data_IF_615565526998
#
_entry.id   IF_615565526998
#
_cell.length_a   1.000
_cell.length_b   1.000
_cell.length_c   1.000
_cell.angle_alpha   90.00
_cell.angle_beta   90.00
_cell.angle_gamma   90.00
#
_symmetry.space_group_name_H-M   'P 1'
#
loop_
_entity.id
_entity.type
_entity.pdbx_description
1 polymer ?
#
# COMPACT_ATOMS: atom_id res chain seq x y z
N UNK A 1 -8.13 -18.32 25.84
CA UNK A 1 -8.18 -17.58 24.86
C UNK A 1 -7.55 -18.46 23.91
N UNK A 2 -8.67 -18.30 22.55
CA UNK A 2 -8.07 -19.10 21.54
C UNK A 2 -7.90 -17.97 20.14
N UNK A 3 -7.09 -18.45 19.69
CA UNK A 3 -6.33 -17.38 18.33
C UNK A 3 -7.49 -17.90 17.34
N UNK A 4 -8.23 -17.51 16.58
CA UNK A 4 -8.77 -17.68 15.44
C UNK A 4 -7.17 -17.71 14.33
N UNK A 5 -7.77 -18.66 13.65
CA UNK A 5 -6.62 -18.86 12.52
C UNK A 5 -7.19 -17.75 11.28
N UNK A 6 -6.22 -17.18 10.89
CA UNK A 6 -6.73 -15.81 9.76
C UNK A 6 -6.88 -16.53 8.33
N UNK A 7 -7.98 -16.75 7.88
CA UNK A 7 -8.22 -17.03 6.56
C UNK A 7 -9.84 -16.15 6.33
N UNK A 8 -10.11 -15.18 6.39
CA UNK A 8 -11.53 -14.90 6.23
C UNK A 8 -11.36 -13.71 5.44
N UNK A 9 -11.95 -13.86 3.69
CA UNK A 9 -12.10 -12.83 3.05
C UNK A 9 -13.12 -11.64 3.29
N UNK A 10 -12.61 -10.37 3.86
CA UNK A 10 -13.17 -9.38 4.22
C UNK A 10 -13.85 -8.01 3.11
N UNK A 11 -14.78 -8.48 3.22
CA UNK A 11 -14.93 -7.20 2.25
C UNK A 11 -15.66 -5.79 3.19
N UNK A 12 -14.64 -5.00 3.33
CA UNK A 12 -14.74 -4.03 3.79
C UNK A 12 -15.58 -2.94 3.43
N UNK A 13 -16.71 -3.31 3.46
CA UNK A 13 -18.07 -2.15 3.59
C UNK A 13 -18.35 -1.53 4.66
N UNK A 14 -17.68 0.35 4.89
CA UNK A 14 -17.97 0.87 5.85
C UNK A 14 -19.19 0.56 6.61
N UNK A 15 -19.34 0.49 7.56
CA UNK A 15 -20.63 0.43 8.32
C UNK A 15 -20.96 1.24 9.15
N UNK A 16 -21.57 2.37 8.68
CA UNK A 16 -22.45 3.68 9.84
C UNK A 16 -23.22 3.05 10.72
N UNK A 17 -22.71 3.55 12.30
CA UNK A 17 -23.18 3.66 13.42
C UNK A 17 -23.08 2.53 14.41
N UNK A 18 -21.63 2.00 14.70
CA UNK A 18 -21.00 1.14 15.48
C UNK A 18 -20.39 2.01 16.87
N UNK A 19 -20.71 1.82 18.06
CA UNK A 19 -20.08 2.71 18.90
C UNK A 19 -19.05 2.45 19.00
N UNK A 20 -18.12 3.49 19.01
CA UNK A 20 -16.50 3.52 18.51
C UNK A 20 -15.96 2.81 20.63
N UNK A 21 -15.31 1.86 20.26
CA UNK A 21 -14.69 1.50 21.98
C UNK A 21 -13.66 2.92 21.98
N UNK A 22 -13.05 2.96 23.67
CA UNK A 22 -12.44 3.87 24.20
C UNK A 22 -11.14 3.23 23.92
N UNK A 23 -9.99 4.27 22.93
CA UNK A 23 -8.84 4.47 23.42
C UNK A 23 -7.89 4.01 22.28
N UNK A 24 -8.97 3.31 21.08
CA UNK A 24 -8.03 2.54 19.93
C UNK A 24 -8.11 3.81 18.47
N UNK A 25 -6.82 3.60 17.76
CA UNK A 25 -6.55 4.80 16.76
C UNK A 25 -7.24 4.26 15.56
N UNK A 26 -7.65 5.44 14.57
CA UNK A 26 -8.15 4.24 13.16
C UNK A 26 -7.19 4.24 12.19
N UNK A 27 -7.55 3.35 11.46
CA UNK A 27 -6.30 3.00 10.33
C UNK A 27 -5.61 4.47 9.85
N UNK A 28 -4.38 5.18 9.48
CA UNK A 28 -4.60 6.01 8.69
C UNK A 28 -4.38 5.80 7.20
N UNK A 29 -4.22 4.75 6.90
CA UNK A 29 -4.21 4.32 5.52
C UNK A 29 -5.03 3.14 4.89
N UNK A 30 -6.18 3.51 4.30
CA UNK A 30 -7.19 2.67 3.28
C UNK A 30 -6.52 2.63 2.09
N UNK A 31 -5.96 1.35 1.83
CA UNK A 31 -5.19 1.02 0.63
C UNK A 31 -6.40 0.45 -0.26
N UNK A 32 -6.59 1.79 -1.07
CA UNK A 32 -7.51 2.09 -2.33
C UNK A 32 -6.78 1.12 -3.55
N UNK A 33 -6.36 -0.04 -3.48
CA UNK A 33 -5.75 -0.35 -4.37
C UNK A 33 -6.49 -0.29 -6.11
N UNK A 34 -6.76 0.60 -6.18
CA UNK A 34 -7.65 1.05 -7.60
C UNK A 34 -6.72 0.08 -8.69
N UNK A 35 -7.28 -1.46 -9.09
CA UNK A 35 -6.76 -1.83 -10.66
C UNK A 35 -7.41 -1.12 -11.62
N UNK A 36 -6.74 -0.68 -12.20
CA UNK A 36 -7.09 0.46 -13.22
C UNK A 36 -8.04 -0.43 -14.10
N UNK A 37 -9.55 -0.40 -14.51
CA UNK A 37 -10.43 -0.27 -15.65
C UNK A 37 -10.22 1.42 -16.00
N UNK A 38 -10.07 1.38 -17.31
CA UNK A 38 -10.07 2.55 -17.88
C UNK A 38 -10.88 3.10 -17.99
N UNK A 39 -11.69 4.07 -16.90
CA UNK A 39 -12.95 4.84 -17.24
C UNK A 39 -12.45 6.15 -16.83
N UNK A 40 -11.66 7.23 -17.72
CA UNK A 40 -11.91 9.24 -18.08
C UNK A 40 -12.25 8.96 -16.02
N UNK A 41 -11.27 9.37 -15.31
CA UNK A 41 -11.36 10.32 -14.07
C UNK A 41 -10.39 11.39 -14.21
N UNK A 42 -10.93 12.83 -14.15
CA UNK A 42 -10.12 14.05 -13.55
C UNK A 42 -9.62 14.03 -12.61
N UNK A 43 -8.69 13.08 -12.36
CA UNK A 43 -7.68 13.35 -10.78
C UNK A 43 -6.36 12.72 -10.81
N UNK A 44 -5.65 13.95 -9.94
CA UNK A 44 -3.94 13.75 -9.69
C UNK A 44 -3.42 12.98 -8.61
N UNK A 45 -3.59 11.16 -9.24
CA UNK A 45 -3.78 10.17 -8.13
C UNK A 45 -2.26 9.37 -8.76
N UNK A 46 -1.79 8.58 -8.14
CA UNK A 46 -0.34 7.71 -8.17
C UNK A 46 -1.22 6.34 -8.73
N UNK A 47 -0.90 5.77 -9.90
CA UNK A 47 -1.62 4.64 -10.55
C UNK A 47 -0.27 3.71 -10.86
N UNK A 48 -1.02 2.26 -10.39
CA UNK A 48 -0.12 1.06 -10.36
C UNK A 48 -0.79 0.39 -11.53
N UNK A 49 0.58 0.12 -12.25
CA UNK A 49 0.73 -0.25 -13.29
C UNK A 49 0.94 -1.65 -13.73
N UNK A 50 0.56 -2.97 -13.36
CA UNK A 50 1.35 -4.13 -13.76
C UNK A 50 1.42 -4.24 -15.35
N UNK A 51 2.22 -4.76 -15.40
CA UNK A 51 2.81 -5.37 -17.07
C UNK A 51 2.43 -6.77 -16.97
N UNK A 52 0.87 -6.97 -16.89
CA UNK A 52 0.63 -8.17 -17.23
C UNK A 52 -0.62 -7.83 -18.19
N UNK A 53 -1.22 -7.27 -18.93
CA UNK A 53 -2.39 -7.57 -20.38
C UNK A 53 -1.45 -9.10 -21.19
N UNK A 54 -2.04 -10.08 -20.71
CA UNK A 54 -1.66 -11.54 -20.54
C UNK A 54 -2.57 -12.32 -19.70
N UNK A 55 -3.83 -11.85 -19.58
CA UNK A 55 -4.81 -12.71 -20.08
C UNK A 55 -4.95 -13.97 -19.17
N UNK A 56 -4.19 -14.41 -18.05
CA UNK A 56 -4.03 -15.70 -17.55
C UNK A 56 -3.97 -15.69 -15.53
N UNK A 57 -3.80 -14.61 -14.99
CA UNK A 57 -4.08 -14.64 -13.41
C UNK A 57 -5.11 -14.18 -13.08
N UNK A 58 -6.19 -15.52 -12.92
CA UNK A 58 -7.63 -15.56 -12.33
C UNK A 58 -7.40 -15.37 -10.70
N UNK A 59 -6.41 -14.56 -10.06
CA UNK A 59 -6.23 -14.28 -9.13
C UNK A 59 -6.63 -12.80 -9.14
N UNK A 60 -7.39 -11.68 -8.22
CA UNK A 60 -7.76 -10.14 -8.07
C UNK A 60 -6.54 -9.98 -6.86
N UNK A 61 -5.80 -8.58 -7.74
CA UNK A 61 -4.87 -7.98 -6.63
C UNK A 61 -5.08 -7.59 -5.32
N UNK A 62 -6.13 -7.37 -5.38
CA UNK A 62 -7.14 -7.42 -4.03
C UNK A 62 -7.59 -8.37 -3.16
N UNK A 63 -7.87 -10.01 -3.69
CA UNK A 63 -8.41 -11.10 -3.21
C UNK A 63 -7.29 -11.37 -1.79
N UNK A 64 -7.99 -12.19 -0.58
CA UNK A 64 -6.79 -12.17 0.38
C UNK A 64 -6.43 -11.57 1.02
N UNK A 65 -6.59 -9.95 1.06
CA UNK A 65 -5.98 -9.21 1.91
C UNK A 65 -6.08 -9.41 3.30
N UNK A 66 -4.78 -9.49 3.94
CA UNK A 66 -4.82 -9.33 5.76
C UNK A 66 -4.98 -8.08 6.01
N UNK A 67 -6.17 -8.39 7.34
CA UNK A 67 -6.29 -7.08 8.07
C UNK A 67 -5.25 -6.27 8.62
N UNK A 68 -4.45 -6.61 9.24
CA UNK A 68 -3.15 -6.79 10.17
C UNK A 68 -2.29 -6.11 8.72
N UNK A 69 -1.13 -5.35 9.40
CA UNK A 69 0.01 -4.83 8.76
C UNK A 69 -0.92 -4.72 7.02
N UNK A 70 -1.54 -3.82 6.66
CA UNK A 70 -1.95 -3.70 5.45
C UNK A 70 -1.38 -3.19 4.46
N UNK A 71 0.17 -3.06 4.50
CA UNK A 71 0.95 -2.76 3.42
C UNK A 71 2.43 -3.43 3.90
N UNK A 72 2.33 -4.65 4.58
CA UNK A 72 3.16 -5.40 4.59
C UNK A 72 3.32 -6.58 3.49
N UNK A 73 3.59 -7.85 3.51
CA UNK A 73 4.01 -9.02 2.85
C UNK A 73 2.29 -9.23 2.75
N UNK A 74 1.48 -9.28 3.09
CA UNK A 74 0.20 -9.78 2.47
C UNK A 74 -0.64 -8.68 1.96
N UNK A 75 0.06 -7.68 1.19
CA UNK A 75 -0.77 -6.76 0.77
C UNK A 75 -0.46 -6.65 -0.82
N UNK A 76 -1.35 -6.14 -1.60
CA UNK A 76 -1.49 -5.76 -3.00
C UNK A 76 -0.33 -5.19 -3.33
N UNK A 77 0.23 -4.31 -2.78
CA UNK A 77 1.90 -3.68 -2.79
C UNK A 77 2.94 -5.28 -2.87
N UNK A 78 2.64 -5.84 -1.98
CA UNK A 78 3.57 -6.96 -2.05
C UNK A 78 3.23 -8.09 -3.01
N UNK A 79 2.12 -7.93 -3.45
CA UNK A 79 1.28 -9.26 -5.29
C UNK A 79 2.37 -8.09 -6.26
N UNK A 80 2.16 -7.13 -6.86
CA UNK A 80 2.47 -5.77 -7.54
C UNK A 80 4.37 -6.43 -7.28
N UNK A 81 5.24 -6.12 -6.35
CA UNK A 81 6.66 -6.77 -5.84
C UNK A 81 6.79 -8.23 -6.99
N UNK A 82 5.89 -9.05 -6.38
CA UNK A 82 6.37 -10.21 -6.85
C UNK A 82 6.15 -10.74 -8.34
N UNK A 83 5.54 -9.90 -8.86
CA UNK A 83 5.01 -9.46 -10.22
C UNK A 83 5.94 -9.03 -11.19
N UNK A 84 6.87 -8.07 -10.50
CA UNK A 84 7.84 -7.05 -10.79
C UNK A 84 7.05 -5.94 -11.88
N UNK A 85 5.67 -5.61 -10.95
CA UNK A 85 5.17 -4.47 -11.83
C UNK A 85 5.62 -2.79 -11.64
N UNK A 86 5.13 -2.22 -11.89
CA UNK A 86 5.42 -0.98 -12.32
C UNK A 86 4.77 -0.23 -11.86
N UNK A 87 5.32 1.61 -11.05
CA UNK A 87 3.97 2.40 -10.57
C UNK A 87 4.35 3.89 -11.72
N UNK A 88 3.23 3.95 -11.86
CA UNK A 88 2.80 5.53 -12.51
C UNK A 88 2.34 6.59 -11.77
N UNK A 89 3.67 7.26 -11.71
CA UNK A 89 3.17 8.81 -11.12
C UNK A 89 2.56 9.45 -11.24
N UNK A 90 1.30 10.48 -11.23
CA UNK A 90 0.55 10.96 -12.84
C UNK A 90 0.19 12.01 -11.71
N UNK A 91 1.00 13.50 -12.34
CA UNK A 91 0.48 14.59 -11.48
C UNK A 91 0.37 14.53 -9.74
N UNK A 92 0.80 13.49 -9.09
CA UNK A 92 1.54 13.95 -7.83
C UNK A 92 2.63 13.18 -7.85
N UNK A 93 3.18 13.55 -6.12
CA UNK A 93 4.12 13.32 -5.49
C UNK A 93 3.79 11.96 -4.61
N UNK A 94 3.29 11.96 -4.10
CA UNK A 94 2.38 10.20 -3.58
C UNK A 94 2.90 9.28 -3.96
N UNK A 95 3.82 8.41 -2.90
CA UNK A 95 4.08 6.94 -3.63
C UNK A 95 3.73 6.13 -2.22
N UNK A 96 2.64 5.31 -2.71
CA UNK A 96 2.14 4.12 -1.81
C UNK A 96 2.70 3.05 -1.40
N UNK A 97 3.95 2.88 -2.66
CA UNK A 97 4.96 1.60 -2.93
C UNK A 97 5.93 1.55 -1.22
N UNK A 98 6.20 2.66 -1.55
CA UNK A 98 6.95 2.75 -0.56
C UNK A 98 6.88 2.69 1.05
N UNK A 99 5.60 2.50 1.49
CA UNK A 99 5.48 1.67 3.08
C UNK A 99 5.53 0.26 2.82
N UNK A 100 5.32 -0.36 1.66
CA UNK A 100 5.90 -1.81 1.61
C UNK A 100 7.46 -1.92 2.00
N UNK A 101 8.29 -0.92 2.05
CA UNK A 101 10.02 -0.76 1.85
C UNK A 101 9.68 -0.22 3.75
N UNK A 102 8.72 0.49 4.17
CA UNK A 102 8.60 0.69 5.58
C UNK A 102 8.32 -0.62 6.55
N UNK A 103 7.66 -1.50 5.60
CA UNK A 103 7.06 -2.74 6.61
C UNK A 103 7.84 -3.61 6.43
N UNK A 104 8.83 -3.69 5.69
CA UNK A 104 10.21 -4.99 5.19
C UNK A 104 11.41 -4.31 6.42
N UNK A 105 11.92 -3.07 6.42
CA UNK A 105 12.63 -2.65 7.52
C UNK A 105 11.98 -2.62 8.79
N UNK A 106 11.01 -2.93 9.12
CA UNK A 106 10.42 -3.16 10.57
C UNK A 106 10.65 -2.48 11.93
N UNK A 107 11.12 -1.35 11.36
CA UNK A 107 11.70 0.16 11.93
C UNK A 107 10.56 0.99 12.19
N UNK A 108 8.98 0.58 11.83
CA UNK A 108 8.26 1.98 12.27
C UNK A 108 7.04 0.44 13.56
N UNK A 109 7.25 1.56 14.43
CA UNK A 109 6.38 1.32 16.02
C UNK A 109 5.18 0.24 15.21
N UNK A 110 4.56 -0.66 16.12
CA UNK A 110 3.12 -1.42 15.90
C UNK A 110 2.50 -0.76 16.75
N UNK A 111 1.10 -0.12 16.46
CA UNK A 111 -0.06 0.38 16.78
C UNK A 111 -1.12 -0.66 16.89
N UNK A 112 -2.11 -0.78 17.91
CA UNK A 112 -3.52 -1.18 17.66
C UNK A 112 -4.17 0.21 17.04
N UNK A 113 -5.12 -0.31 16.16
CA UNK A 113 -5.93 0.21 15.43
C UNK A 113 -7.49 -0.24 15.33
N UNK A 114 -8.53 -0.06 15.13
CA UNK A 114 -9.68 -0.68 14.68
C UNK A 114 -10.62 0.00 13.81
N UNK A 115 -11.71 -1.06 13.04
CA UNK A 115 -12.06 -0.58 12.63
C UNK A 115 -13.97 -1.10 12.51
N UNK A 116 -15.05 -0.52 12.15
CA UNK A 116 -16.28 -1.08 12.20
C UNK A 116 -15.72 -2.30 10.56
N UNK A 117 -16.26 -3.78 10.58
CA UNK A 117 -16.32 -4.45 9.99
C UNK A 117 -17.22 -5.33 9.36
N UNK A 118 -17.47 -5.69 8.47
CA UNK A 118 -18.66 -7.07 8.17
C UNK A 118 -18.18 -8.53 8.95
N UNK A 119 -18.61 -8.56 9.99
CA UNK A 119 -18.04 -10.32 9.98
C UNK A 119 -19.09 -11.34 10.59
N UNK A 120 -19.13 -11.72 9.56
CA UNK A 120 -20.58 -13.06 9.62
C UNK A 120 -21.53 -12.87 9.87
N UNK A 121 -21.67 -11.86 8.64
CA UNK A 121 -22.87 -11.40 8.52
C UNK A 121 -23.42 -10.04 9.41
N UNK A 122 -22.87 -9.75 10.27
CA UNK A 122 -23.30 -8.66 11.18
C UNK A 122 -21.92 -7.60 11.42
N UNK A 123 -22.66 -6.44 11.60
CA UNK A 123 -20.54 -5.13 11.60
C UNK A 123 -20.58 -5.80 13.00
N UNK A 124 -19.11 -5.70 13.30
CA UNK A 124 -18.17 -5.26 14.12
C UNK A 124 -17.13 -4.35 14.27
N UNK A 125 -17.06 -4.28 15.58
CA UNK A 125 -15.66 -3.33 15.79
C UNK A 125 -14.63 -4.49 15.89
N UNK A 126 -13.45 -4.21 15.19
CA UNK A 126 -12.91 -5.31 15.29
C UNK A 126 -11.14 -4.43 15.31
N UNK A 127 -10.24 -4.74 16.59
CA UNK A 127 -8.90 -4.17 16.82
C UNK A 127 -8.07 -4.85 15.93
N UNK A 128 -7.08 -4.78 15.24
CA UNK A 128 -5.71 -4.97 14.40
C UNK A 128 -4.58 -4.42 14.96
N UNK A 129 -3.74 -4.73 14.43
CA UNK A 129 -2.07 -4.60 14.50
C UNK A 129 -1.71 -3.31 13.26
N UNK A 130 -1.09 -2.28 13.19
CA UNK A 130 -0.38 -1.72 11.69
C UNK A 130 0.56 -0.90 12.23
N UNK A 131 1.66 -0.77 11.12
CA UNK A 131 2.51 -0.28 11.13
C UNK A 131 2.26 1.56 11.24
N UNK A 132 2.52 1.71 12.38
CA UNK A 132 2.63 3.64 12.35
C UNK A 132 3.69 4.13 10.86
N UNK A 133 2.74 3.87 9.88
CA UNK A 133 3.33 4.64 8.68
C UNK A 133 3.69 5.72 8.67
N UNK A 134 4.63 6.34 7.84
CA UNK A 134 5.11 7.74 7.47
C UNK A 134 5.34 7.90 6.52
N UNK A 135 4.90 9.05 5.68
CA UNK A 135 5.56 9.52 4.51
C UNK A 135 6.56 10.73 4.29
N UNK A 136 6.50 11.05 5.72
CA UNK A 136 7.32 12.16 6.07
C UNK A 136 9.23 12.06 5.54
N UNK A 137 9.24 10.44 5.53
CA UNK A 137 10.57 10.37 5.13
C UNK A 137 10.63 9.68 3.88
N UNK A 138 9.90 10.13 3.22
CA UNK A 138 9.85 9.32 1.46
C UNK A 138 10.66 10.99 0.75
N UNK A 139 10.61 11.97 0.65
CA UNK A 139 11.27 12.60 0.31
C UNK A 139 12.75 12.61 -0.22
N UNK A 140 13.95 12.31 0.77
CA UNK A 140 15.20 11.95 0.71
C UNK A 140 15.10 10.59 -0.48
N UNK A 141 14.74 9.82 0.16
CA UNK A 141 14.69 8.13 -0.79
C UNK A 141 14.38 8.51 -2.17
N UNK A 142 13.75 8.94 -2.30
CA UNK A 142 12.80 9.54 -3.73
C UNK A 142 13.68 10.34 -4.51
N UNK A 143 14.15 11.58 -3.85
CA UNK A 143 15.49 12.75 -4.56
C UNK A 143 16.27 11.18 -5.22
N UNK A 144 16.90 10.77 -4.23
CA UNK A 144 17.82 9.61 -4.33
C UNK A 144 17.93 8.55 -5.25
N UNK A 145 16.72 7.76 -5.27
CA UNK A 145 16.71 7.12 -5.97
C UNK A 145 16.31 7.94 -7.87
N UNK A 146 15.58 9.09 -8.05
CA UNK A 146 15.64 9.89 -8.64
C UNK A 146 17.19 9.87 -9.91
N UNK A 147 17.59 10.05 -8.72
CA UNK A 147 19.02 10.42 -9.24
C UNK A 147 20.01 9.80 -9.49
N UNK A 148 19.55 7.96 -9.27
CA UNK A 148 19.92 7.04 -9.94
C UNK A 148 20.18 7.01 -11.72
N UNK A 149 18.88 7.42 -11.84
CA UNK A 149 18.54 6.96 -13.24
C UNK A 149 17.48 6.13 -13.49
N UNK A 150 17.30 5.10 -12.58
CA UNK A 150 16.41 4.33 -12.82
C UNK A 150 14.69 4.84 -13.06
N UNK A 151 14.36 6.24 -12.78
CA UNK A 151 13.24 6.77 -12.93
C UNK A 151 13.02 7.16 -14.47
N UNK A 152 12.02 6.22 -14.78
CA UNK A 152 11.32 7.01 -16.55
C UNK A 152 10.76 8.38 -16.47
N UNK A 153 11.54 9.34 -16.94
CA UNK A 153 10.28 10.87 -16.56
C UNK A 153 9.78 11.26 -17.86
N UNK A 154 8.65 11.34 -18.08
CA UNK A 154 8.02 11.90 -19.31
C UNK A 154 6.09 12.83 -19.09
N UNK A 155 5.61 12.59 -20.43
CA UNK A 155 4.71 13.60 -19.74
C UNK A 155 3.11 12.87 -20.11
N UNK A 156 2.26 13.12 -19.41
CA UNK A 156 1.20 12.57 -20.27
C UNK A 156 -0.55 14.08 -20.29
N UNK A 157 -0.35 14.30 -21.42
CA UNK A 157 -0.89 15.81 -21.45
C UNK A 157 -0.15 17.03 -21.19
N UNK A 158 -0.80 17.56 -20.25
CA UNK A 158 0.11 18.71 -19.19
C UNK A 158 0.53 18.32 -18.21
N UNK A 159 0.36 17.08 -17.95
CA UNK A 159 0.86 16.63 -16.66
C UNK A 159 2.34 15.61 -16.67
N UNK A 160 3.23 16.08 -15.55
CA UNK A 160 3.97 15.14 -15.37
C UNK A 160 3.31 13.88 -14.74
N UNK A 161 4.67 13.20 -15.58
CA UNK A 161 4.97 11.46 -15.44
C UNK A 161 5.75 11.24 -15.03
N UNK A 162 6.15 10.15 -13.98
CA UNK A 162 7.18 9.10 -13.48
C UNK A 162 6.76 7.69 -13.81
N UNK A 163 7.50 6.78 -14.95
CA UNK A 163 7.35 5.24 -14.18
C UNK A 163 8.44 4.69 -13.79
N UNK A 164 8.07 3.79 -12.59
CA UNK A 164 8.81 3.06 -12.00
C UNK A 164 9.05 1.75 -11.69
N UNK A 165 9.91 1.06 -11.79
CA UNK A 165 9.83 -0.58 -11.18
C UNK A 165 9.62 -0.60 -9.82
N UNK A 166 8.44 -1.17 -9.53
CA UNK A 166 7.93 -0.99 -8.00
C UNK A 166 9.36 -1.76 -7.52
N UNK A 167 9.64 -3.40 -7.67
CA UNK A 167 10.59 -4.10 -6.81
C UNK A 167 12.01 -3.29 -6.80
N UNK A 168 12.62 -2.49 -7.94
CA UNK A 168 13.73 -1.47 -7.64
C UNK A 168 13.92 -0.45 -6.80
N UNK A 169 13.12 0.18 -6.87
CA UNK A 169 11.94 0.96 -5.69
C UNK A 169 11.92 0.83 -4.04
N UNK A 170 11.27 -0.28 -4.02
CA UNK A 170 11.24 -0.59 -2.74
C UNK A 170 12.46 -1.25 -2.64
N UNK A 171 13.46 -2.26 -3.17
CA UNK A 171 14.66 -2.45 -2.86
C UNK A 171 15.76 -1.38 -2.36
N UNK A 172 16.06 -0.52 -3.18
CA UNK A 172 16.96 0.74 -3.02
C UNK A 172 16.17 1.59 -1.41
N UNK A 173 14.80 1.73 -1.26
CA UNK A 173 14.50 2.48 -0.30
C UNK A 173 14.40 1.56 1.16
N UNK A 174 14.44 -0.01 1.12
CA UNK A 174 14.28 -0.61 2.33
C UNK A 174 16.14 -0.83 2.57
N UNK A 175 17.29 -0.64 1.66
CA UNK A 175 18.88 -0.51 1.62
C UNK A 175 18.60 0.90 2.06
N UNK A 176 18.27 2.31 1.96
CA UNK A 176 18.91 3.09 2.14
C UNK A 176 18.02 3.67 3.60
N UNK A 177 17.22 3.22 4.10
CA UNK A 177 16.68 3.51 5.43
C UNK A 177 17.23 2.45 6.65
N UNK A 178 17.88 0.66 5.73
CA UNK A 178 18.62 0.22 6.98
C UNK A 178 19.99 1.22 7.33
N UNK A 179 20.99 1.61 6.54
CA UNK A 179 22.03 2.14 6.32
C UNK A 179 21.84 3.32 7.42
N UNK A 180 21.13 4.69 6.86
CA UNK A 180 20.76 5.43 8.16
C UNK A 180 20.34 4.95 9.03
N UNK A 181 19.76 3.96 9.89
CA UNK A 181 19.54 3.25 10.98
C UNK A 181 20.92 3.07 11.76
N UNK A 182 22.26 2.60 10.95
CA UNK A 182 23.66 2.09 11.46
C UNK A 182 24.50 3.13 11.30
N UNK A 183 24.13 4.44 10.78
CA UNK A 183 24.97 5.96 10.93
C UNK A 183 24.83 6.64 12.56
#
# INVERSE_FOLDING_TARGET
>A
MRALPARLAFQAHGVHGLPRPGQVRHPQNQVEVQTAQYQNARGSHAFTLTSQQKRTSSGSLSADHELAFSLGEGSPLARVYGLDGQVLVLGTEKNTCLHLAEARTGQRPVVQVGAPLMVNGGPQWVTFEEGEYDDTTFPPVKAAFEASGAVTVGRVESASAKLIRQRALVDFAVNWWQIEKSA
#
